data_IF_054058112193
#
_entry.id   IF_054058112193
#
_cell.length_a   1.000
_cell.length_b   1.000
_cell.length_c   1.000
_cell.angle_alpha   90.00
_cell.angle_beta   90.00
_cell.angle_gamma   90.00
#
_symmetry.space_group_name_H-M   'P 1'
#
loop_
_entity.id
_entity.type
_entity.pdbx_description
1 polymer ?
#
# COMPACT_ATOMS: atom_id res chain seq x y z
N UNK A 1 -0.05 23.05 0.68
CA UNK A 1 0.88 23.60 0.37
C UNK A 1 1.35 21.79 0.82
N UNK A 2 1.31 21.67 2.16
CA UNK A 2 1.72 20.04 2.24
C UNK A 2 1.45 18.78 1.88
N UNK A 3 -0.10 18.47 1.51
CA UNK A 3 -0.55 17.82 0.94
C UNK A 3 0.26 17.61 -0.26
N UNK A 4 0.62 18.65 -1.37
CA UNK A 4 1.00 18.57 -2.45
C UNK A 4 2.43 17.97 -2.39
N UNK A 5 3.39 18.64 -1.59
CA UNK A 5 4.54 17.87 -0.82
C UNK A 5 4.48 16.28 -0.66
N UNK A 6 3.71 15.78 -0.10
CA UNK A 6 3.66 14.51 0.36
C UNK A 6 3.59 13.49 -0.40
N UNK A 7 2.02 13.98 -1.22
CA UNK A 7 1.78 13.49 -2.86
C UNK A 7 2.84 13.47 -3.79
N UNK A 8 3.95 14.66 -3.98
CA UNK A 8 5.16 14.24 -4.46
C UNK A 8 6.13 13.36 -4.26
N UNK A 9 6.36 13.78 -3.10
CA UNK A 9 7.52 12.78 -2.15
C UNK A 9 6.74 10.88 -1.79
N UNK A 10 5.34 10.70 -2.12
CA UNK A 10 5.22 9.38 -2.29
C UNK A 10 5.26 8.95 -3.53
N UNK A 11 5.16 9.65 -4.34
CA UNK A 11 5.38 8.94 -5.95
C UNK A 11 7.16 9.27 -6.02
N UNK A 12 8.19 9.85 -5.64
CA UNK A 12 9.23 9.65 -5.52
C UNK A 12 10.09 8.73 -4.58
N UNK A 13 9.34 8.10 -3.72
CA UNK A 13 9.55 6.89 -2.87
C UNK A 13 9.51 5.69 -3.66
N UNK A 14 8.95 5.35 -5.02
CA UNK A 14 8.58 4.10 -5.51
C UNK A 14 9.90 4.41 -6.37
N UNK A 15 10.34 5.08 -7.17
CA UNK A 15 10.94 5.17 -8.18
C UNK A 15 12.55 4.54 -7.79
N UNK A 16 13.20 4.34 -6.50
CA UNK A 16 14.26 3.38 -6.56
C UNK A 16 14.20 1.91 -6.59
N UNK A 17 12.76 1.85 -6.20
CA UNK A 17 12.46 0.10 -6.55
C UNK A 17 11.95 -0.46 -7.48
N UNK A 18 11.16 0.67 -8.35
CA UNK A 18 10.67 0.54 -9.91
C UNK A 18 11.97 0.47 -10.43
N UNK A 19 12.76 1.56 -10.83
CA UNK A 19 13.89 1.62 -11.49
C UNK A 19 14.60 0.16 -11.23
N UNK A 20 15.32 0.08 -10.13
CA UNK A 20 15.78 -1.33 -9.62
C UNK A 20 15.24 -2.61 -10.63
N UNK A 21 13.38 -2.74 -10.19
CA UNK A 21 13.40 -3.92 -11.38
C UNK A 21 13.71 -3.29 -12.82
N UNK A 22 13.27 -2.55 -13.29
CA UNK A 22 13.51 -2.38 -14.46
C UNK A 22 14.50 -2.15 -15.13
N UNK A 23 15.48 -2.23 -14.50
CA UNK A 23 16.75 -2.05 -15.17
C UNK A 23 17.94 -3.29 -14.88
N UNK A 24 17.34 -4.66 -13.70
CA UNK A 24 17.32 -5.67 -13.63
C UNK A 24 16.57 -6.82 -14.30
N UNK A 25 15.53 -6.14 -14.84
CA UNK A 25 14.38 -7.07 -15.42
C UNK A 25 14.69 -8.46 -14.44
N UNK A 26 14.35 -8.41 -13.26
CA UNK A 26 14.71 -9.39 -11.98
C UNK A 26 13.79 -9.07 -10.96
N UNK A 27 12.90 -9.87 -10.82
CA UNK A 27 12.21 -9.58 -9.19
C UNK A 27 12.52 -10.66 -8.11
N UNK A 28 14.08 -11.16 -8.06
CA UNK A 28 14.82 -11.85 -7.17
C UNK A 28 14.45 -11.22 -5.60
N UNK A 29 13.90 -11.90 -4.56
CA UNK A 29 14.01 -11.38 -3.58
C UNK A 29 13.28 -10.51 -3.08
N UNK A 30 11.73 -10.11 -4.42
CA UNK A 30 10.86 -9.74 -3.62
C UNK A 30 9.60 -10.60 -4.10
N UNK A 31 8.76 -10.87 -2.73
CA UNK A 31 7.55 -11.52 -2.59
C UNK A 31 6.67 -11.04 -3.64
N UNK A 32 6.06 -11.85 -4.52
CA UNK A 32 5.09 -11.40 -4.94
C UNK A 32 3.78 -11.06 -4.31
N UNK A 33 3.81 -12.50 -2.72
CA UNK A 33 2.81 -12.27 -1.94
C UNK A 33 2.61 -10.98 -1.17
N UNK A 34 3.96 -10.54 -0.91
CA UNK A 34 3.99 -9.10 0.01
C UNK A 34 3.85 -7.95 -1.24
N UNK A 35 4.11 -7.77 -2.28
CA UNK A 35 3.63 -6.66 -3.45
C UNK A 35 2.43 -6.89 -3.69
N UNK A 36 1.52 -8.15 -3.46
CA UNK A 36 0.39 -8.54 -3.49
C UNK A 36 -0.65 -8.11 -2.23
N UNK A 37 0.00 -8.07 -1.34
CA UNK A 37 -0.77 -7.77 0.33
C UNK A 37 -0.70 -6.49 0.26
N UNK A 38 0.22 -5.58 -0.47
CA UNK A 38 0.35 -4.14 -0.55
C UNK A 38 -0.56 -3.53 -1.46
N UNK A 39 -0.22 -4.12 -2.69
CA UNK A 39 -1.97 -3.82 -3.61
C UNK A 39 -3.48 -4.17 -3.04
N UNK A 40 -3.38 -4.97 -2.20
CA UNK A 40 -4.72 -5.17 -1.60
C UNK A 40 -5.02 -3.39 -0.71
N UNK A 41 -4.05 -3.40 -0.03
CA UNK A 41 -4.42 -2.00 0.79
C UNK A 41 -4.27 -0.80 0.10
N UNK A 42 -3.66 -0.92 -1.01
CA UNK A 42 -3.33 0.59 -1.19
C UNK A 42 -4.84 0.81 -1.92
N UNK A 43 -5.50 -0.37 -3.01
CA UNK A 43 -6.92 -0.68 -3.46
C UNK A 43 -7.96 -0.50 -2.70
N UNK A 44 -8.32 -0.57 -1.38
CA UNK A 44 -9.04 -0.65 -0.40
C UNK A 44 -8.45 1.10 0.20
N UNK A 45 -7.77 1.46 0.26
CA UNK A 45 -7.61 3.05 0.84
C UNK A 45 -7.95 4.00 -0.54
N UNK A 46 -7.67 3.31 -1.62
CA UNK A 46 -8.03 3.80 -2.76
C UNK A 46 -9.75 4.08 -3.13
N UNK A 47 -10.09 3.09 -2.66
CA UNK A 47 -11.83 2.63 -2.79
C UNK A 47 -12.34 3.65 -2.06
N UNK A 48 -11.93 3.48 -1.00
CA UNK A 48 -12.42 4.51 0.20
C UNK A 48 -12.33 5.74 0.40
N UNK A 49 -11.61 6.23 0.07
CA UNK A 49 -11.38 7.66 -0.39
C UNK A 49 -12.23 7.99 -1.76
N UNK A 50 -12.33 7.19 -2.66
CA UNK A 50 -13.13 7.89 -4.07
C UNK A 50 -14.79 7.27 -3.17
N UNK A 51 -14.92 6.63 -2.30
CA UNK A 51 -16.30 6.43 -1.31
C UNK A 51 -16.54 7.45 -1.01
N UNK A 52 -15.74 8.01 -0.11
CA UNK A 52 -16.26 9.50 0.69
C UNK A 52 -16.48 10.47 -0.32
N UNK A 53 -15.02 11.35 -0.90
CA UNK A 53 -15.32 12.28 -2.14
C UNK A 53 -15.90 12.17 -2.82
N UNK A 54 -16.21 10.95 -4.10
CA UNK A 54 -17.44 10.76 -4.59
C UNK A 54 -18.62 10.61 -4.69
N UNK A 55 -18.93 9.37 -4.04
CA UNK A 55 -20.51 9.14 -3.82
C UNK A 55 -21.04 9.43 -2.48
N UNK A 56 -20.38 9.44 -1.56
CA UNK A 56 -20.73 10.49 -0.12
C UNK A 56 -20.85 11.76 -0.36
N UNK A 57 -20.10 12.58 -1.31
CA UNK A 57 -20.41 13.93 -1.51
C UNK A 57 -21.78 14.51 -1.11
N UNK A 58 -22.71 14.52 -1.37
CA UNK A 58 -24.06 14.65 -1.63
C UNK A 58 -24.84 14.39 -0.27
N UNK A 59 -24.38 13.43 0.47
CA UNK A 59 -24.71 12.81 1.61
C UNK A 59 -24.43 13.27 2.47
N UNK A 60 -23.23 13.63 2.69
CA UNK A 60 -22.19 14.36 3.52
C UNK A 60 -21.53 13.37 4.46
N UNK A 61 -20.15 13.38 4.76
CA UNK A 61 -19.88 13.01 6.14
C UNK A 61 -18.79 13.61 6.51
N UNK A 62 -18.98 14.18 7.30
CA UNK A 62 -18.34 15.57 8.07
C UNK A 62 -16.56 15.04 8.72
N UNK A 63 -16.32 13.61 8.82
CA UNK A 63 -15.86 13.06 9.53
C UNK A 63 -14.13 12.84 8.98
N UNK A 64 -14.59 12.31 7.28
CA UNK A 64 -13.44 12.17 6.83
C UNK A 64 -13.23 12.83 5.53
N UNK A 65 -14.16 13.91 5.29
CA UNK A 65 -14.54 14.56 4.20
C UNK A 65 -15.05 15.61 4.25
N UNK A 66 -14.55 17.02 3.63
CA UNK A 66 -15.30 18.29 4.08
C UNK A 66 -16.78 18.39 3.31
N UNK A 67 -17.72 18.92 3.84
CA UNK A 67 -19.19 18.96 3.11
C UNK A 67 -19.17 20.28 2.64
N UNK A 68 -18.87 20.77 1.51
CA UNK A 68 -18.63 19.70 0.36
C UNK A 68 -17.45 19.61 0.05
N UNK A 69 -17.26 18.61 -0.31
CA UNK A 69 -15.19 18.08 -0.56
C UNK A 69 -14.29 19.30 -0.98
N UNK A 70 -13.10 19.30 -0.55
CA UNK A 70 -12.62 21.06 -0.48
C UNK A 70 -11.44 20.57 -1.72
N UNK A 71 -10.34 21.42 -1.58
CA UNK A 71 -9.36 20.88 -2.82
C UNK A 71 -8.46 19.95 -1.82
N UNK A 72 -8.13 19.85 -0.44
CA UNK A 72 -7.52 19.26 0.18
C UNK A 72 -7.94 17.74 0.06
N UNK A 73 -9.34 17.85 0.05
CA UNK A 73 -10.04 16.42 -0.36
C UNK A 73 -9.48 15.35 -1.40
N UNK A 74 -9.83 16.39 -2.30
CA UNK A 74 -9.59 15.88 -3.92
C UNK A 74 -7.66 15.76 -3.91
N UNK A 75 -7.26 16.34 -3.13
CA UNK A 75 -5.74 15.97 -3.37
C UNK A 75 -5.40 14.53 -2.46
N UNK A 76 -5.87 14.69 -1.46
CA UNK A 76 -5.76 12.82 -0.93
C UNK A 76 -6.56 11.74 -1.49
N UNK A 77 -7.46 11.91 -2.20
CA UNK A 77 -8.03 11.01 -3.26
C UNK A 77 -6.98 10.96 -3.96
N UNK A 78 -6.38 11.73 -5.24
CA UNK A 78 -4.99 11.43 -5.99
C UNK A 78 -3.88 11.26 -5.12
N UNK A 79 -3.56 11.22 -4.21
CA UNK A 79 -2.32 10.22 -3.53
C UNK A 79 -3.06 9.11 -3.26
N UNK A 80 -3.63 8.46 -2.40
CA UNK A 80 -4.49 7.26 -2.71
C UNK A 80 -4.41 6.72 -3.99
N UNK A 81 -4.96 6.70 -5.08
CA UNK A 81 -5.46 6.24 -6.24
C UNK A 81 -3.83 6.51 -7.00
N UNK A 82 -2.85 7.10 -6.28
CA UNK A 82 -1.50 7.17 -7.23
C UNK A 82 -0.36 6.36 -6.23
N UNK A 83 -0.80 5.99 -5.21
CA UNK A 83 0.20 4.95 -4.46
C UNK A 83 -0.48 3.60 -4.91
N UNK A 84 -2.24 3.80 -4.95
CA UNK A 84 -2.69 2.34 -5.46
C UNK A 84 -2.11 2.09 -7.17
N UNK A 85 -1.81 2.84 -8.20
CA UNK A 85 -1.21 2.47 -9.59
C UNK A 85 0.18 2.02 -9.10
N UNK A 86 0.88 2.92 -8.18
CA UNK A 86 2.16 2.64 -7.94
C UNK A 86 2.60 1.17 -7.28
N UNK A 87 1.91 0.70 -6.72
CA UNK A 87 1.36 -0.93 -6.00
C UNK A 87 1.43 -1.77 -7.58
N UNK A 88 0.09 -0.82 -7.98
CA UNK A 88 -0.22 -2.34 -9.44
C UNK A 88 1.15 -2.13 -10.53
N UNK A 89 1.65 -1.08 -10.19
CA UNK A 89 2.69 -1.44 -11.33
C UNK A 89 3.70 -1.79 -10.84
N UNK A 90 3.89 -2.40 -9.51
CA UNK A 90 5.44 -2.91 -8.87
C UNK A 90 4.63 -4.38 -9.45
N UNK A 91 3.54 -4.43 -8.89
CA UNK A 91 3.02 -5.65 -8.78
C UNK A 91 3.28 -6.42 -10.73
N UNK A 92 2.52 -5.47 -11.82
CA UNK A 92 2.90 -5.81 -12.93
C UNK A 92 4.19 -6.26 -13.55
N UNK A 93 5.03 -5.65 -12.87
CA UNK A 93 6.66 -4.98 -13.35
C UNK A 93 7.32 -7.12 -12.52
N UNK A 94 6.47 -7.08 -11.20
CA UNK A 94 6.98 -8.09 -10.13
C UNK A 94 6.63 -9.78 -11.24
N UNK A 95 5.28 -9.94 -11.46
CA UNK A 95 4.95 -10.97 -12.55
C UNK A 95 5.75 -10.89 -13.79
N UNK A 96 6.44 -9.97 -14.69
CA UNK A 96 6.80 -9.64 -15.54
C UNK A 96 7.89 -10.52 -15.46
N UNK A 97 8.84 -9.76 -14.62
CA UNK A 97 10.04 -10.14 -14.52
C UNK A 97 10.37 -11.71 -13.45
N UNK A 98 9.04 -11.85 -13.28
CA UNK A 98 8.82 -13.44 -12.37
C UNK A 98 9.91 -14.50 -12.78
N UNK A 99 10.85 -15.45 -12.46
CA UNK A 99 11.19 -16.43 -12.97
C UNK A 99 10.32 -17.63 -12.13
N UNK A 100 9.20 -17.25 -11.51
CA UNK A 100 8.66 -18.30 -10.48
C UNK A 100 7.74 -18.60 -11.18
N UNK A 101 6.98 -20.25 -10.32
CA UNK A 101 6.30 -21.20 -10.96
C UNK A 101 4.48 -20.05 -11.48
N UNK A 102 4.38 -20.34 -12.44
CA UNK A 102 2.73 -19.98 -12.90
C UNK A 102 1.85 -19.69 -12.42
N UNK A 103 1.63 -20.97 -11.39
CA UNK A 103 0.48 -21.44 -10.55
C UNK A 103 0.24 -20.09 -9.83
N UNK A 104 1.57 -19.83 -8.98
CA UNK A 104 1.46 -18.77 -7.83
C UNK A 104 1.30 -17.27 -8.72
N UNK A 105 1.53 -17.01 -9.70
CA UNK A 105 1.55 -15.95 -10.40
C UNK A 105 -0.38 -15.67 -10.62
N UNK A 106 -1.32 -16.85 -11.06
CA UNK A 106 -2.51 -17.47 -11.27
C UNK A 106 -2.76 -16.98 -10.18
N UNK A 107 -2.72 -17.36 -9.20
CA UNK A 107 -3.00 -17.55 -7.70
C UNK A 107 -3.27 -16.00 -7.27
N UNK A 108 -2.13 -15.36 -7.63
CA UNK A 108 -2.00 -13.85 -6.92
C UNK A 108 -2.65 -12.79 -7.63
N UNK A 109 -2.72 -13.55 -8.89
CA UNK A 109 -3.98 -12.19 -10.31
C UNK A 109 -5.01 -12.53 -9.53
N UNK A 110 -5.54 -14.17 -9.37
CA UNK A 110 -7.14 -14.36 -9.26
C UNK A 110 -7.53 -13.55 -8.06
N UNK A 111 -6.75 -13.59 -6.45
CA UNK A 111 -6.65 -13.04 -5.79
C UNK A 111 -6.98 -11.51 -6.09
N UNK A 112 -6.30 -10.96 -6.43
CA UNK A 112 -6.27 -9.58 -6.83
C UNK A 112 -7.19 -9.26 -7.81
N UNK A 113 -7.96 -9.88 -8.90
CA UNK A 113 -9.29 -9.59 -9.66
C UNK A 113 -10.49 -9.99 -8.67
N UNK A 114 -10.26 -10.87 -8.24
CA UNK A 114 -11.21 -10.85 -6.90
C UNK A 114 -11.54 -9.50 -5.87
N UNK A 115 -10.73 -9.52 -5.31
CA UNK A 115 -10.74 -8.36 -4.45
C UNK A 115 -11.09 -6.50 -5.25
N UNK A 116 -10.50 -6.66 -6.37
CA UNK A 116 -10.86 -5.50 -7.03
C UNK A 116 -11.94 -5.35 -7.54
N UNK A 117 -12.96 -6.45 -7.83
CA UNK A 117 -14.06 -7.19 -8.59
C UNK A 117 -15.37 -6.86 -7.46
N UNK A 118 -14.79 -6.96 -6.00
CA UNK A 118 -15.63 -6.63 -4.57
C UNK A 118 -15.74 -5.36 -4.56
N UNK A 119 -14.48 -4.77 -4.65
CA UNK A 119 -13.92 -3.33 -3.47
C UNK A 119 -14.39 -1.67 -4.71
N UNK A 120 -13.33 -2.16 -5.72
CA UNK A 120 -13.20 -1.17 -6.63
C UNK A 120 -14.43 -0.99 -7.71
N UNK A 121 -14.78 -1.75 -8.06
CA UNK A 121 -15.61 -2.20 -9.43
C UNK A 121 -17.45 -1.95 -8.82
N UNK A 122 -17.68 -2.28 -7.45
CA UNK A 122 -19.14 -1.57 -7.53
C UNK A 122 -19.09 -0.09 -7.14
N UNK A 123 -18.08 0.73 -6.78
CA UNK A 123 -17.99 1.68 -6.43
C UNK A 123 -17.81 2.41 -7.91
N UNK A 124 -17.06 1.98 -8.16
CA UNK A 124 -17.61 2.46 -10.61
C UNK A 124 -18.55 2.75 -11.08
N UNK A 125 -19.31 1.85 -10.84
CA UNK A 125 -20.58 1.19 -11.46
C UNK A 125 -21.37 2.33 -10.78
N UNK A 126 -21.45 2.81 -9.27
CA UNK A 126 -21.72 3.64 -8.68
C UNK A 126 -21.87 5.03 -9.26
N UNK A 127 -20.75 5.29 -9.36
CA UNK A 127 -19.96 6.58 -9.68
C UNK A 127 -20.76 7.31 -11.20
N UNK A 128 -20.74 6.39 -12.47
CA UNK A 128 -20.60 6.20 -13.59
C UNK A 128 -22.55 6.04 -13.63
N UNK A 129 -23.23 5.57 -12.78
CA UNK A 129 -24.53 5.52 -12.97
C UNK A 129 -25.47 6.91 -12.35
N UNK A 130 -26.07 7.59 -13.88
CA UNK A 130 -27.25 8.84 -13.06
C UNK A 130 -28.10 8.52 -12.43
N UNK A 131 -27.81 8.96 -11.12
CA UNK A 131 -28.98 9.26 -10.07
C UNK A 131 -29.64 10.16 -10.49
N UNK A 132 -30.88 9.95 -11.07
CA UNK A 132 -32.20 10.51 -11.26
C UNK A 132 -32.38 11.43 -9.91
N UNK A 133 -32.68 13.10 -9.84
CA UNK A 133 -32.30 13.75 -9.09
C UNK A 133 -34.20 13.19 -7.80
N UNK A 134 -34.45 12.26 -8.15
CA UNK A 134 -35.43 11.79 -7.13
C UNK A 134 -34.80 11.86 -5.58
N UNK A 135 -34.97 11.96 -4.61
CA UNK A 135 -34.24 12.13 -2.99
C UNK A 135 -34.31 10.99 -2.49
N UNK A 136 -34.80 9.65 -2.72
CA UNK A 136 -35.23 8.36 -2.54
C UNK A 136 -35.21 7.35 -3.85
N UNK A 137 -33.72 7.70 -4.16
CA UNK A 137 -33.09 6.02 -4.41
C UNK A 137 -33.17 5.24 -3.50
N UNK A 138 -33.97 4.78 -3.06
CA UNK A 138 -33.62 3.56 -1.62
C UNK A 138 -33.04 2.39 -2.03
N UNK A 139 -32.79 2.22 -3.05
CA UNK A 139 -31.76 0.97 -3.74
C UNK A 139 -30.13 1.77 -3.68
N UNK A 140 -29.87 2.97 -3.68
CA UNK A 140 -29.04 3.68 -3.66
C UNK A 140 -28.34 3.89 -2.41
N UNK A 141 -29.60 4.17 -1.48
CA UNK A 141 -29.44 4.08 0.04
C UNK A 141 -28.74 2.55 0.68
N UNK A 142 -29.17 1.89 0.36
CA UNK A 142 -29.08 0.50 0.61
C UNK A 142 -27.57 -0.30 0.42
N UNK A 143 -27.09 0.13 -0.98
CA UNK A 143 -26.09 -0.13 -1.31
C UNK A 143 -24.57 1.05 -0.67
N UNK A 144 -25.03 2.21 -0.63
CA UNK A 144 -23.97 3.04 0.26
C UNK A 144 -23.91 2.37 1.67
N UNK A 145 -25.17 1.98 2.60
CA UNK A 145 -25.56 1.69 3.42
C UNK A 145 -24.44 0.07 3.85
N UNK A 146 -24.54 -0.40 2.81
CA UNK A 146 -24.12 -1.74 3.21
C UNK A 146 -22.37 -1.83 2.49
N UNK A 147 -21.89 -1.00 1.79
CA UNK A 147 -20.57 -0.71 1.10
C UNK A 147 -19.85 -0.27 2.57
N UNK A 148 -20.37 1.02 2.75
CA UNK A 148 -19.27 1.80 4.61
C UNK A 148 -19.73 0.48 5.07
N UNK A 149 -20.33 -0.29 5.46
CA UNK A 149 -20.68 -0.83 6.35
C UNK A 149 -19.85 -2.05 6.46
N UNK A 150 -19.68 -3.21 5.08
CA UNK A 150 -18.73 -4.20 4.59
C UNK A 150 -17.03 -3.78 4.88
N UNK A 151 -16.84 -2.66 4.61
CA UNK A 151 -15.89 -1.72 3.97
C UNK A 151 -14.97 -1.19 5.09
N UNK A 152 -15.92 -0.90 6.63
CA UNK A 152 -15.49 -0.12 7.53
C UNK A 152 -15.40 -1.03 8.23
N UNK A 153 -16.06 -1.97 8.33
CA UNK A 153 -16.57 -3.05 9.85
C UNK A 153 -15.68 -4.36 9.91
N UNK A 154 -15.45 -4.58 8.43
CA UNK A 154 -14.83 -5.83 8.03
C UNK A 154 -13.88 -6.01 7.00
N UNK A 155 -14.12 -5.16 6.13
CA UNK A 155 -12.41 -5.36 5.11
C UNK A 155 -11.31 -4.21 5.83
N UNK A 156 -11.45 -3.46 6.31
CA UNK A 156 -10.32 -2.10 6.66
C UNK A 156 -9.66 -3.13 7.85
N UNK A 157 -10.35 -3.92 9.10
CA UNK A 157 -9.22 -4.69 9.87
C UNK A 157 -8.65 -5.76 9.26
N UNK A 158 -9.15 -6.72 8.34
CA UNK A 158 -8.55 -7.96 7.50
C UNK A 158 -7.32 -6.96 6.73
N UNK A 159 -7.35 -5.75 6.08
CA UNK A 159 -6.49 -5.07 5.41
C UNK A 159 -5.16 -4.48 6.16
N UNK A 160 -6.03 -3.92 7.28
CA UNK A 160 -4.97 -3.92 8.42
C UNK A 160 -4.12 -4.92 8.46
N UNK A 161 -4.27 -6.26 9.16
CA UNK A 161 -3.53 -6.98 9.54
C UNK A 161 -2.65 -7.72 8.33
N UNK A 162 -3.03 -8.04 6.95
CA UNK A 162 -2.50 -8.16 5.42
C UNK A 162 -1.31 -7.69 5.63
N UNK A 163 -1.03 -6.03 5.54
CA UNK A 163 -0.52 -5.15 5.55
C UNK A 163 0.52 -5.50 6.52
N UNK A 164 -0.12 -5.83 7.84
CA UNK A 164 1.39 -6.46 8.84
C UNK A 164 2.08 -7.56 8.26
N UNK A 165 0.94 -8.82 7.89
CA UNK A 165 1.67 -10.04 7.32
C UNK A 165 2.43 -9.80 6.56
N UNK A 166 2.65 -8.66 5.61
CA UNK A 166 3.28 -8.34 4.14
C UNK A 166 4.86 -8.18 5.01
N UNK A 167 5.55 -8.02 6.06
CA UNK A 167 6.83 -8.54 6.71
C UNK A 167 7.12 -10.24 6.82
N UNK A 168 6.17 -10.94 7.20
CA UNK A 168 6.37 -12.20 7.47
C UNK A 168 6.89 -12.72 5.80
N UNK A 169 6.00 -12.53 4.87
CA UNK A 169 5.77 -12.32 3.94
C UNK A 169 7.32 -12.44 3.08
N UNK A 170 7.71 -11.35 3.01
CA UNK A 170 8.83 -10.80 2.42
C UNK A 170 9.84 -10.93 3.52
N UNK A 171 9.83 -10.68 4.34
CA UNK A 171 11.20 -11.35 5.41
C UNK A 171 11.99 -12.74 4.74
N UNK A 172 10.74 -13.71 4.79
CA UNK A 172 11.48 -15.27 4.23
C UNK A 172 11.68 -14.68 2.61
N UNK A 173 11.48 -14.23 1.93
CA UNK A 173 12.35 -13.62 0.57
C UNK A 173 13.28 -13.09 0.19
N UNK A 174 13.68 -12.20 1.13
CA UNK A 174 14.79 -12.00 1.13
C UNK A 174 16.59 -12.96 1.71
N UNK A 175 16.90 -13.29 0.33
CA UNK A 175 17.37 -14.01 0.37
C UNK A 175 19.11 -13.40 0.26
N UNK A 176 20.71 -14.34 0.22
CA UNK A 176 21.62 -13.46 0.29
C UNK A 176 21.81 -12.99 -1.06
N UNK A 177 20.81 -13.58 -2.19
CA UNK A 177 21.31 -13.03 -3.56
C UNK A 177 19.76 -11.65 -3.82
N UNK A 178 19.31 -11.32 -2.67
CA UNK A 178 18.33 -10.54 -2.75
C UNK A 178 18.15 -9.05 -3.42
N UNK A 179 18.86 -9.25 -4.88
CA UNK A 179 19.12 -8.18 -5.32
C UNK A 179 18.24 -6.95 -5.72
N UNK A 180 17.29 -7.85 -6.40
CA UNK A 180 15.65 -6.85 -6.85
C UNK A 180 15.76 -5.80 -5.79
N UNK A 181 15.84 -5.87 -4.47
CA UNK A 181 14.76 -5.20 -3.52
C UNK A 181 15.80 -4.23 -2.83
N UNK A 182 15.23 -2.87 -3.16
CA UNK A 182 16.08 -1.56 -3.15
C UNK A 182 15.85 -1.47 -1.56
N UNK A 183 17.10 -1.02 -1.23
CA UNK A 183 17.02 -0.46 -0.14
C UNK A 183 16.78 1.46 0.26
N UNK A 184 17.33 1.96 -0.80
CA UNK A 184 17.15 3.22 -0.65
C UNK A 184 15.14 3.39 -0.93
N UNK A 185 15.03 2.54 -1.90
CA UNK A 185 13.39 2.06 -1.60
C UNK A 185 12.68 2.18 -0.38
N UNK A 186 13.18 1.09 0.35
CA UNK A 186 12.81 0.97 1.53
C UNK A 186 12.95 2.02 2.54
N UNK A 187 13.97 2.93 2.18
CA UNK A 187 14.82 4.26 3.42
C UNK A 187 13.57 4.96 3.12
N UNK A 188 13.22 5.48 2.00
CA UNK A 188 12.17 6.39 1.56
C UNK A 188 10.69 6.08 1.87
N UNK A 189 10.15 4.75 1.66
CA UNK A 189 9.18 4.75 1.89
C UNK A 189 8.79 4.52 3.29
N UNK A 190 9.46 4.27 3.84
CA UNK A 190 9.63 4.30 5.19
C UNK A 190 9.05 5.51 6.59
N UNK A 191 10.07 6.41 5.55
CA UNK A 191 10.15 7.90 5.87
C UNK A 191 8.83 8.61 5.45
N UNK A 192 8.77 8.37 4.05
CA UNK A 192 7.52 9.33 3.56
C UNK A 192 5.88 8.28 4.01
N UNK A 193 5.83 7.27 4.47
CA UNK A 193 4.66 6.64 5.37
C UNK A 193 4.45 6.91 6.75
N UNK A 194 5.62 7.39 7.38
CA UNK A 194 5.76 7.93 8.19
C UNK A 194 5.00 8.95 8.84
N UNK A 195 5.51 10.14 7.83
CA UNK A 195 5.21 11.02 7.32
C UNK A 195 3.75 11.18 7.31
N UNK A 196 3.65 10.15 6.19
CA UNK A 196 1.86 10.14 5.68
C UNK A 196 1.00 9.87 7.00
N UNK A 197 1.55 8.89 7.73
CA UNK A 197 0.84 8.35 8.61
C UNK A 197 0.16 9.67 9.94
N UNK A 198 1.58 10.52 10.22
CA UNK A 198 1.63 11.64 10.92
C UNK A 198 0.29 12.72 10.36
N UNK A 199 0.90 13.10 9.57
CA UNK A 199 0.16 14.17 8.65
C UNK A 199 -1.97 13.84 8.59
N UNK A 200 -1.96 12.79 8.60
CA UNK A 200 -3.96 11.58 8.42
C UNK A 200 -4.02 12.74 10.20
N UNK A 201 -3.50 11.87 11.15
CA UNK A 201 -3.53 12.45 12.53
C UNK A 201 -4.06 13.80 12.43
N UNK A 202 -3.80 14.87 11.50
CA UNK A 202 -4.24 16.39 11.87
C UNK A 202 -5.12 16.73 10.75
N UNK A 203 -5.07 15.52 9.82
CA UNK A 203 -6.42 15.54 8.66
C UNK A 203 -8.09 15.78 8.82
N UNK A 204 -7.90 14.13 9.74
CA UNK A 204 -9.18 13.84 10.43
C UNK A 204 -9.78 14.31 11.11
N UNK A 205 -11.18 14.75 11.36
CA UNK A 205 -11.85 15.04 12.66
C UNK A 205 -12.36 14.30 13.43
N UNK A 206 -11.53 14.69 14.95
CA UNK A 206 -11.90 13.63 15.89
C UNK A 206 -13.46 13.75 16.04
N UNK A 207 -14.44 11.95 15.81
CA UNK A 207 -15.21 12.29 16.02
C UNK A 207 -16.09 12.48 17.50
N UNK A 208 -15.28 13.06 18.27
CA UNK A 208 -15.70 13.34 19.74
C UNK A 208 -15.46 13.09 21.05
N UNK A 209 -15.40 13.49 22.14
CA UNK A 209 -14.54 13.40 23.29
C UNK A 209 -14.88 11.66 23.81
N UNK A 210 -15.81 10.90 23.57
CA UNK A 210 -16.64 9.84 24.24
C UNK A 210 -16.10 8.61 22.98
N UNK A 211 -15.23 9.07 22.03
CA UNK A 211 -15.01 7.79 21.33
C UNK A 211 -14.01 6.64 21.90
N UNK A 212 -14.13 5.26 21.91
CA UNK A 212 -12.90 4.50 22.26
C UNK A 212 -12.25 4.06 20.92
N UNK A 213 -10.66 4.36 21.10
CA UNK A 213 -10.30 3.90 19.98
C UNK A 213 -10.20 2.87 18.68
N UNK A 214 -11.17 1.77 19.07
CA UNK A 214 -12.24 0.79 18.42
C UNK A 214 -12.80 2.10 17.18
N UNK A 215 -13.65 2.52 17.73
CA UNK A 215 -14.45 3.48 16.96
C UNK A 215 -13.96 4.36 16.14
N UNK A 216 -12.87 4.85 16.69
CA UNK A 216 -11.76 5.55 16.01
C UNK A 216 -11.53 5.48 14.74
N UNK A 217 -10.85 4.27 14.99
CA UNK A 217 -10.27 3.39 13.80
C UNK A 217 -11.07 2.88 12.67
N UNK A 218 -12.50 2.51 13.10
CA UNK A 218 -13.27 1.81 11.98
C UNK A 218 -13.95 3.21 11.63
N UNK A 219 -13.54 4.50 12.34
CA UNK A 219 -14.42 5.61 11.32
C UNK A 219 -13.47 6.04 10.21
N UNK A 220 -12.18 6.54 10.93
CA UNK A 220 -11.50 7.08 10.13
C UNK A 220 -9.85 7.17 10.21
N UNK A 221 -9.56 6.46 11.38
CA UNK A 221 -8.10 6.08 11.62
C UNK A 221 -7.53 4.96 11.49
N UNK A 222 -8.31 4.05 10.61
CA UNK A 222 -7.90 3.06 9.36
C UNK A 222 -6.42 3.53 8.56
N UNK A 223 -6.97 4.68 7.90
CA UNK A 223 -5.75 5.62 6.98
C UNK A 223 -4.31 5.73 7.44
N UNK A 224 -4.72 6.35 8.92
CA UNK A 224 -3.27 6.81 9.67
C UNK A 224 -2.59 5.25 10.06
N UNK A 225 -3.80 4.32 10.94
CA UNK A 225 -2.86 2.82 10.97
C UNK A 225 -2.46 2.17 10.24
N UNK A 226 -3.20 1.92 8.62
CA UNK A 226 -2.69 1.03 7.52
C UNK A 226 -0.97 2.33 7.42
N UNK A 227 -0.61 3.31 7.10
CA UNK A 227 0.57 3.97 6.80
C UNK A 227 1.53 3.87 8.53
N UNK A 228 1.08 3.74 8.75
CA UNK A 228 2.05 3.14 10.08
C UNK A 228 2.40 1.89 9.92
N UNK A 229 1.67 0.90 9.70
CA UNK A 229 1.99 -0.58 9.65
C UNK A 229 2.73 -0.79 8.73
N UNK A 230 2.38 0.15 7.47
CA UNK A 230 3.56 0.08 6.51
C UNK A 230 4.94 0.18 6.56
N UNK A 231 5.25 1.78 6.78
CA UNK A 231 5.96 2.31 7.31
C UNK A 231 7.10 1.77 8.02
N UNK A 232 6.54 0.91 9.69
CA UNK A 232 7.56 0.13 9.95
C UNK A 232 7.40 -1.03 9.62
N UNK A 233 6.48 -1.83 8.25
CA UNK A 233 6.92 -2.63 7.56
C UNK A 233 8.84 -2.62 6.68
N UNK A 234 8.28 -1.30 6.22
CA UNK A 234 9.60 -0.66 5.87
C UNK A 234 10.70 -0.63 6.46
N UNK A 235 10.56 -0.45 7.51
CA UNK A 235 11.84 -0.11 8.21
C UNK A 235 12.43 -1.34 9.10
N UNK A 236 11.53 -2.46 9.55
CA UNK A 236 11.82 -4.06 9.63
C UNK A 236 12.43 -4.60 8.21
N UNK A 237 12.06 -4.61 7.70
CA UNK A 237 12.71 -5.20 5.95
C UNK A 237 13.97 -4.42 5.51
N UNK A 238 14.20 -3.21 5.94
CA UNK A 238 15.49 -2.31 5.80
C UNK A 238 16.42 -3.15 6.79
N UNK A 239 16.37 -3.48 7.83
CA UNK A 239 17.14 -3.82 9.31
C UNK A 239 17.64 -5.21 8.44
N UNK A 240 16.01 -6.43 7.89
CA UNK A 240 16.59 -7.09 7.36
C UNK A 240 17.45 -7.64 6.87
N UNK A 241 17.64 -6.73 5.81
CA UNK A 241 18.05 -6.87 4.41
C UNK A 241 19.36 -6.30 5.17
N UNK A 242 19.64 -5.13 5.65
CA UNK A 242 21.22 -5.07 5.92
C UNK A 242 21.98 -5.87 6.57
N UNK A 243 20.95 -6.34 7.25
CA UNK A 243 21.92 -7.41 8.05
C UNK A 243 21.98 -9.04 7.49
N UNK A 244 21.54 -9.05 6.45
CA UNK A 244 21.45 -10.36 5.62
C UNK A 244 22.90 -10.10 4.47
N UNK A 245 22.65 -9.21 4.01
CA UNK A 245 23.94 -8.38 3.33
C UNK A 245 25.25 -8.75 3.88
N UNK A 246 25.52 -8.18 5.11
CA UNK A 246 26.25 -7.72 5.44
C UNK A 246 27.09 -9.16 5.91
N UNK A 247 25.91 -10.22 6.30
CA UNK A 247 26.49 -11.70 6.90
C UNK A 247 26.63 -12.59 5.36
N UNK A 248 26.09 -12.27 3.97
CA UNK A 248 26.78 -12.68 2.58
C UNK A 248 27.80 -11.94 2.67
N UNK A 249 28.64 -11.19 2.87
CA UNK A 249 30.07 -10.48 2.54
C UNK A 249 30.96 -11.27 3.21
N UNK A 250 30.96 -10.97 4.47
CA UNK A 250 31.53 -11.77 5.82
C UNK A 250 32.15 -13.58 5.32
N UNK A 251 30.80 -13.84 4.87
CA UNK A 251 30.74 -15.79 4.36
C UNK A 251 31.31 -15.49 3.03
N UNK A 252 31.13 -14.41 2.19
CA UNK A 252 32.19 -14.60 1.30
C UNK A 252 33.71 -14.29 1.15
N UNK A 253 33.63 -13.91 2.40
CA UNK A 253 35.44 -13.20 2.93
C UNK A 253 36.11 -14.72 3.18
N UNK A 254 35.55 -15.26 4.20
CA UNK A 254 36.10 -16.56 4.28
C UNK A 254 35.73 -17.66 3.63
N UNK A 255 35.61 -17.35 2.18
CA UNK A 255 35.85 -18.60 1.05
C UNK A 255 36.69 -17.89 -0.37
N UNK A 256 37.48 -16.76 0.24
CA UNK A 256 38.59 -16.19 -0.55
C UNK A 256 39.64 -17.30 -0.48
N UNK A 257 40.04 -18.14 -1.89
CA UNK A 257 41.41 -18.65 -1.76
C UNK A 257 42.96 -18.30 -1.26
N UNK A 258 43.50 -17.94 -0.27
CA UNK A 258 44.43 -17.57 0.60
C UNK A 258 45.34 -18.28 -0.71
N UNK A 259 45.68 -17.63 -1.96
CA UNK A 259 46.51 -17.47 -2.67
C UNK A 259 47.61 -16.74 -2.14
N UNK A 260 48.70 -17.39 -1.69
CA UNK A 260 50.01 -17.23 -1.31
C UNK A 260 50.38 -16.68 -2.66
N UNK A 261 51.06 -15.28 -3.13
CA UNK A 261 51.46 -15.00 -4.07
C UNK A 261 52.87 -15.59 -3.52
N UNK A 262 53.73 -16.24 -3.42
CA UNK A 262 54.96 -16.31 -3.28
C UNK A 262 55.45 -16.07 -4.52
N UNK A 263 55.91 -14.87 -4.53
CA UNK A 263 56.78 -14.41 -5.57
C UNK A 263 57.99 -15.25 -5.64
N UNK A 264 58.06 -16.32 -6.01
CA UNK A 264 60.26 -17.08 -6.24
C UNK A 264 60.42 -15.76 -7.23
N UNK A 265 61.19 -14.93 -7.73
CA UNK A 265 62.50 -14.45 -8.36
C UNK A 265 62.69 -13.19 -8.18
#
# INVERSE_FOLDING_TARGET
LHNRVLLVASVLSFIPQLRLLLVRRDSSGISLYYVLLNLLVSTELATLAAFFVVTLADVGSDVFVNKPPNTGDWINLVQLTVIFVLWLLTFALTIIFSQGNGRHIATAIAVFTFFFLISAVPLIADAITPHDQHPYNQDRKWFIAFFEGAHMFVLTPIITILAASALLVQARSIGPDARALSLEGLVAQAIVFSLLALSWLWRLRWPGANVVMASWYQCVGFVAVDHIVFALVQAVLLWIAVRRRRQGETAAGEREPLIFTVRVL
#
